data_IF_923460247742
#
_entry.id   IF_923460247742
#
_cell.length_a   1.000
_cell.length_b   1.000
_cell.length_c   1.000
_cell.angle_alpha   90.00
_cell.angle_beta   90.00
_cell.angle_gamma   90.00
#
_symmetry.space_group_name_H-M   'P 1'
#
loop_
_entity.id
_entity.type
_entity.pdbx_description
1 polymer ?
#
# COMPACT_ATOMS: atom_id res chain seq x y z
N UNK A 1 -51.53 10.48 -24.63
CA UNK A 1 -50.79 9.92 -24.81
C UNK A 1 -49.32 10.67 -24.33
N UNK A 2 -49.22 11.86 -24.06
CA UNK A 2 -47.67 12.45 -23.23
C UNK A 2 -47.44 11.61 -22.51
N UNK A 3 -48.76 11.49 -21.31
CA UNK A 3 -48.27 11.17 -19.96
C UNK A 3 -47.80 9.45 -19.78
N UNK A 4 -47.97 8.85 -20.83
CA UNK A 4 -47.74 7.48 -21.17
C UNK A 4 -45.92 7.58 -21.61
N UNK A 5 -45.82 8.36 -22.46
CA UNK A 5 -44.25 8.86 -23.18
C UNK A 5 -43.25 9.38 -22.12
N UNK A 6 -43.81 10.21 -21.06
CA UNK A 6 -43.06 10.42 -20.09
C UNK A 6 -42.76 9.28 -18.73
N UNK A 7 -43.62 8.49 -18.52
CA UNK A 7 -43.92 7.38 -17.53
C UNK A 7 -42.96 6.45 -18.02
N UNK A 8 -42.46 6.16 -19.39
CA UNK A 8 -41.61 5.61 -19.75
C UNK A 8 -39.80 5.96 -19.83
N UNK A 9 -40.08 7.24 -20.09
CA UNK A 9 -38.95 8.22 -20.66
C UNK A 9 -38.33 8.22 -18.39
N UNK A 10 -39.12 8.78 -17.76
CA UNK A 10 -38.40 8.58 -16.14
C UNK A 10 -38.09 6.97 -15.85
N UNK A 11 -39.01 5.90 -16.51
CA UNK A 11 -38.25 4.50 -15.83
C UNK A 11 -36.90 4.26 -16.05
N UNK A 12 -36.87 4.64 -17.49
CA UNK A 12 -35.23 4.34 -18.38
C UNK A 12 -34.05 5.35 -17.42
N UNK A 13 -34.32 6.39 -17.28
CA UNK A 13 -33.55 6.90 -16.55
C UNK A 13 -33.38 6.68 -15.25
N UNK A 14 -34.33 6.42 -14.46
CA UNK A 14 -34.63 5.59 -13.20
C UNK A 14 -33.28 4.34 -13.46
N UNK A 15 -33.63 3.67 -13.79
CA UNK A 15 -32.71 2.33 -14.47
C UNK A 15 -31.03 2.57 -14.91
N UNK A 16 -31.30 3.95 -15.66
CA UNK A 16 -29.27 4.00 -16.08
C UNK A 16 -29.09 4.88 -14.52
N UNK A 17 -29.50 5.87 -14.03
CA UNK A 17 -29.16 6.12 -12.38
C UNK A 17 -29.20 5.17 -11.63
N UNK A 18 -29.22 3.80 -11.24
CA UNK A 18 -29.48 2.98 -10.06
C UNK A 18 -28.57 1.70 -10.78
N UNK A 19 -28.28 2.16 -12.10
CA UNK A 19 -27.11 1.03 -12.42
C UNK A 19 -25.37 1.53 -12.69
N UNK A 20 -25.98 3.62 -12.54
CA UNK A 20 -24.30 4.03 -12.42
C UNK A 20 -24.00 4.60 -10.92
N UNK A 21 -25.18 4.05 -10.50
CA UNK A 21 -24.70 4.46 -8.71
C UNK A 21 -24.14 3.11 -8.23
N UNK A 22 -24.53 2.03 -8.67
CA UNK A 22 -23.89 0.34 -8.52
C UNK A 22 -22.78 -0.22 -8.79
N UNK A 23 -22.28 0.54 -10.22
CA UNK A 23 -21.13 0.04 -10.78
C UNK A 23 -20.35 1.40 -10.01
N UNK A 24 -21.07 2.69 -10.06
CA UNK A 24 -19.73 3.30 -9.28
C UNK A 24 -19.51 2.87 -8.02
N UNK A 25 -20.36 2.07 -6.88
CA UNK A 25 -20.13 1.56 -5.49
C UNK A 25 -18.78 0.20 -6.16
N UNK A 26 -19.15 -0.33 -6.66
CA UNK A 26 -17.98 -1.44 -6.84
C UNK A 26 -16.99 -0.90 -7.44
N UNK A 27 -16.78 0.12 -8.18
CA UNK A 27 -15.52 0.79 -8.77
C UNK A 27 -14.54 1.73 -7.35
N UNK A 28 -15.67 2.22 -6.25
CA UNK A 28 -15.11 2.72 -5.07
C UNK A 28 -14.31 1.66 -3.91
N UNK A 29 -15.23 0.49 -3.98
CA UNK A 29 -14.72 -0.92 -3.32
C UNK A 29 -13.55 -1.53 -4.08
N UNK A 30 -13.36 -1.32 -5.08
CA UNK A 30 -12.05 -1.47 -5.73
C UNK A 30 -11.07 -0.68 -5.78
N UNK A 31 -11.33 0.87 -5.72
CA UNK A 31 -10.56 1.92 -5.30
C UNK A 31 -9.77 1.56 -3.68
N UNK A 32 -10.93 1.81 -2.89
CA UNK A 32 -10.31 1.24 -1.58
C UNK A 32 -9.43 -0.19 -1.37
N UNK A 33 -9.46 -1.48 -2.10
CA UNK A 33 -8.60 -2.46 -2.06
C UNK A 33 -7.72 -1.67 -2.40
N UNK A 34 -7.10 -1.22 -3.72
CA UNK A 34 -6.31 -0.92 -4.39
C UNK A 34 -5.26 0.06 -3.64
N UNK A 35 -6.24 1.30 -2.91
CA UNK A 35 -5.31 2.06 -1.85
C UNK A 35 -4.85 1.23 -0.63
N UNK A 36 -5.85 0.34 -0.20
CA UNK A 36 -5.10 -0.57 1.02
C UNK A 36 -3.98 -1.56 0.86
N UNK A 37 -3.61 -1.96 -0.84
CA UNK A 37 -2.48 -2.87 -0.45
C UNK A 37 -1.69 -1.87 -1.14
N UNK A 38 -1.71 -1.04 -1.80
CA UNK A 38 -0.52 0.26 -1.95
C UNK A 38 0.08 0.80 -0.53
N UNK A 39 -0.97 1.26 0.56
CA UNK A 39 -0.53 1.78 1.37
C UNK A 39 0.02 0.53 2.58
N UNK A 40 -0.14 -0.29 2.30
CA UNK A 40 -0.13 -1.29 3.11
C UNK A 40 1.81 -1.28 2.74
N UNK A 41 1.97 -1.41 1.51
CA UNK A 41 3.63 -1.51 0.86
C UNK A 41 4.29 -0.66 1.53
N UNK A 42 3.72 0.48 1.28
CA UNK A 42 4.47 1.84 1.70
C UNK A 42 4.47 1.70 3.28
N UNK A 43 3.91 1.74 4.21
CA UNK A 43 3.76 1.20 5.58
C UNK A 43 4.73 -0.27 5.67
N UNK A 44 4.88 -0.91 5.26
CA UNK A 44 5.76 -2.17 5.27
C UNK A 44 7.47 -1.55 4.91
N UNK A 45 7.71 -1.00 3.48
CA UNK A 45 9.07 -0.28 3.70
C UNK A 45 9.51 0.95 4.90
N UNK A 46 8.48 1.75 5.25
CA UNK A 46 8.61 2.25 5.92
C UNK A 46 9.04 1.73 7.37
N UNK A 47 8.18 0.49 7.83
CA UNK A 47 8.52 0.25 9.05
C UNK A 47 10.67 -0.42 8.81
N UNK A 48 10.07 -1.57 7.43
CA UNK A 48 11.83 -1.81 7.14
C UNK A 48 12.61 -0.86 7.14
N UNK A 49 12.46 0.51 6.80
CA UNK A 49 13.63 1.66 6.64
C UNK A 49 14.13 1.70 8.21
N UNK A 50 13.20 1.78 9.18
CA UNK A 50 13.07 1.89 10.52
C UNK A 50 13.60 0.34 11.66
N UNK A 51 13.90 -0.38 10.83
CA UNK A 51 14.33 -1.24 11.49
C UNK A 51 15.88 -1.50 11.44
N UNK A 52 16.36 -1.38 12.72
CA UNK A 52 17.81 -1.36 13.14
C UNK A 52 18.55 -2.67 12.91
N UNK A 53 19.33 -2.72 12.64
CA UNK A 53 20.72 -3.65 12.89
C UNK A 53 21.99 -3.10 13.70
N UNK A 54 22.22 -3.46 14.56
CA UNK A 54 22.85 -2.97 15.93
C UNK A 54 24.38 -4.27 15.57
N UNK A 55 25.26 -3.24 15.28
CA UNK A 55 26.60 -3.84 15.82
C UNK A 55 27.19 -3.80 17.32
N UNK A 56 27.33 -4.72 18.29
CA UNK A 56 27.95 -4.13 19.23
C UNK A 56 29.60 -4.24 19.00
N UNK A 57 30.25 -3.06 19.58
CA UNK A 57 31.80 -3.01 19.21
C UNK A 57 32.63 -3.45 20.21
N UNK A 58 33.43 -4.04 20.43
CA UNK A 58 34.49 -4.51 21.43
C UNK A 58 34.93 -3.31 22.76
N UNK A 59 34.71 -3.82 23.84
CA UNK A 59 35.04 -2.63 24.60
C UNK A 59 36.74 -2.04 25.15
N UNK A 60 37.66 -2.26 24.02
CA UNK A 60 38.68 -2.11 23.89
C UNK A 60 38.72 -1.00 23.05
N UNK A 61 38.01 -0.99 21.97
CA UNK A 61 37.68 0.40 21.00
C UNK A 61 38.29 1.58 20.93
N UNK A 62 39.41 2.39 20.61
CA UNK A 62 39.37 3.48 20.59
C UNK A 62 38.26 4.43 19.76
N UNK A 63 37.65 5.71 20.19
CA UNK A 63 36.73 6.76 20.11
C UNK A 63 37.08 6.66 18.03
N UNK A 64 38.84 7.28 17.77
CA UNK A 64 39.17 7.13 16.49
C UNK A 64 38.37 5.82 15.72
N UNK A 65 38.60 4.92 16.34
CA UNK A 65 38.64 3.13 15.30
C UNK A 65 37.34 2.86 15.45
N UNK A 66 36.00 3.61 16.31
CA UNK A 66 34.37 3.81 15.67
C UNK A 66 34.73 4.47 15.03
N UNK A 67 34.86 5.79 14.54
CA UNK A 67 34.64 6.59 13.51
C UNK A 67 35.59 6.32 12.47
N UNK A 68 36.29 5.45 12.01
CA UNK A 68 36.70 5.07 11.29
C UNK A 68 35.90 3.82 10.65
N UNK A 69 35.43 3.12 11.75
CA UNK A 69 34.40 1.74 11.52
C UNK A 69 32.61 2.78 10.90
N UNK A 70 32.46 3.78 11.46
CA UNK A 70 30.87 4.16 10.80
C UNK A 70 31.14 4.36 9.59
N UNK A 71 32.16 5.22 9.18
CA UNK A 71 32.78 5.75 7.91
C UNK A 71 33.00 4.78 6.94
N UNK A 72 33.41 3.17 7.23
CA UNK A 72 33.26 2.36 6.61
C UNK A 72 32.10 2.23 5.92
N UNK A 73 31.74 1.74 6.84
CA UNK A 73 30.01 0.94 7.07
C UNK A 73 29.24 1.88 6.22
N UNK A 74 29.24 3.02 6.65
CA UNK A 74 28.67 4.42 5.56
C UNK A 74 28.74 4.24 4.22
N UNK A 75 29.76 3.35 3.57
CA UNK A 75 29.79 3.62 2.75
C UNK A 75 29.37 2.74 1.59
N UNK A 76 28.51 1.98 2.32
CA UNK A 76 27.70 0.35 1.63
C UNK A 76 26.33 1.18 1.00
N UNK A 77 25.92 0.68 0.03
CA UNK A 77 24.87 1.18 -0.98
C UNK A 77 23.58 0.33 -0.27
N UNK A 78 23.46 -0.60 0.87
CA UNK A 78 22.36 -0.79 1.50
C UNK A 78 21.82 -0.01 2.95
N UNK A 79 22.93 0.55 3.12
CA UNK A 79 22.53 0.94 4.74
C UNK A 79 22.45 2.90 4.25
N UNK A 80 21.21 3.26 4.73
CA UNK A 80 20.59 4.73 4.66
C UNK A 80 21.05 5.51 5.91
N UNK A 81 21.52 4.85 7.01
CA UNK A 81 21.10 5.95 8.20
C UNK A 81 22.78 5.28 9.03
N UNK A 82 23.92 5.65 9.86
CA UNK A 82 24.46 4.64 10.55
C UNK A 82 24.55 6.14 11.60
N UNK A 83 24.36 5.62 13.12
CA UNK A 83 24.15 5.84 14.35
C UNK A 83 25.46 5.79 15.26
N UNK A 84 26.51 6.13 15.97
CA UNK A 84 27.42 5.88 16.51
C UNK A 84 26.64 5.91 18.31
N UNK A 85 26.63 5.06 19.24
CA UNK A 85 26.34 5.40 20.43
C UNK A 85 27.27 5.09 21.43
N UNK A 86 27.90 5.90 21.82
CA UNK A 86 28.97 5.71 23.11
C UNK A 86 28.93 4.88 24.26
N UNK A 87 29.70 4.34 25.26
CA UNK A 87 29.14 3.32 26.59
C UNK A 87 28.67 4.62 27.27
N UNK A 88 28.89 5.56 27.45
CA UNK A 88 28.07 6.67 28.41
C UNK A 88 26.77 7.08 27.26
N UNK A 89 26.68 7.43 26.79
CA UNK A 89 25.40 7.60 26.14
C UNK A 89 24.32 6.65 26.11
N UNK A 90 24.89 5.07 25.86
CA UNK A 90 24.03 3.92 25.90
C UNK A 90 23.54 3.67 27.50
N UNK A 91 24.40 4.02 28.15
CA UNK A 91 24.28 4.30 29.69
C UNK A 91 23.27 5.41 30.23
N UNK A 92 23.04 6.07 29.80
CA UNK A 92 22.18 7.78 30.01
C UNK A 92 21.07 6.96 29.15
N UNK A 93 20.44 6.32 28.23
CA UNK A 93 19.70 6.32 27.77
C UNK A 93 18.91 5.11 28.49
N UNK A 94 19.75 4.31 28.64
CA UNK A 94 19.35 2.59 29.45
C UNK A 94 18.78 3.13 30.46
N UNK A 95 19.25 4.28 31.41
CA UNK A 95 18.88 5.14 32.37
C UNK A 95 17.52 5.58 32.59
N UNK A 96 17.40 6.68 31.51
CA UNK A 96 16.37 7.20 31.40
C UNK A 96 14.95 6.05 31.18
N UNK A 97 15.37 5.15 29.82
CA UNK A 97 14.38 3.96 29.82
C UNK A 97 13.84 3.45 31.02
N UNK A 98 14.94 2.87 31.96
CA UNK A 98 14.44 1.72 33.05
C UNK A 98 14.37 2.57 34.22
N UNK A 99 14.51 3.87 34.41
CA UNK A 99 14.44 4.55 35.27
C UNK A 99 15.09 4.73 36.66
N UNK A 100 16.11 3.46 36.87
CA UNK A 100 17.11 3.38 37.42
C UNK A 100 18.88 2.53 37.08
N UNK A 101 19.26 3.63 37.46
CA UNK A 101 20.97 3.68 36.84
C UNK A 101 21.41 1.77 37.19
N UNK A 102 21.52 1.05 35.72
CA UNK A 102 21.93 -0.04 35.77
C UNK A 102 23.44 0.00 36.30
N UNK A 103 24.16 0.58 36.33
CA UNK A 103 25.88 0.84 36.62
C UNK A 103 25.98 0.71 38.37
N UNK A 104 24.71 1.34 39.36
CA UNK A 104 24.81 1.36 40.48
C UNK A 104 24.45 -0.53 40.91
N UNK A 105 23.85 -1.21 39.87
CA UNK A 105 23.54 -2.51 40.55
C UNK A 105 24.53 -3.10 39.97
N UNK A 106 25.08 -3.44 38.82
CA UNK A 106 26.39 -3.79 38.00
C UNK A 106 27.62 -3.39 38.95
N UNK A 107 27.62 -2.56 39.84
CA UNK A 107 29.17 -1.89 39.89
C UNK A 107 30.09 -1.34 38.95
N UNK A 108 29.64 -1.62 37.70
CA UNK A 108 30.47 -1.10 36.37
C UNK A 108 28.56 -0.34 35.18
N UNK A 109 29.30 -0.39 34.27
CA UNK A 109 28.47 0.23 33.55
C UNK A 109 28.52 -1.08 32.48
N UNK A 110 27.27 -1.97 32.21
CA UNK A 110 26.94 -3.15 31.72
C UNK A 110 27.00 -2.80 29.98
N UNK A 111 26.90 -1.65 29.49
CA UNK A 111 26.52 -1.50 28.11
C UNK A 111 27.83 -1.40 27.31
N UNK A 112 28.16 -1.83 26.28
CA UNK A 112 29.14 -1.37 25.22
C UNK A 112 28.74 -0.23 24.59
N UNK A 113 29.81 0.15 23.47
CA UNK A 113 29.39 1.03 22.33
C UNK A 113 29.04 0.42 21.37
N UNK A 114 28.23 0.74 20.59
CA UNK A 114 27.24 -0.03 19.50
C UNK A 114 27.08 1.26 18.29
N UNK A 115 26.89 0.69 17.05
CA UNK A 115 26.83 1.11 15.81
C UNK A 115 25.36 0.62 15.79
N UNK A 116 24.36 1.80 15.07
CA UNK A 116 23.15 1.44 14.60
C UNK A 116 23.17 1.96 13.32
N UNK A 117 22.46 0.81 12.52
CA UNK A 117 22.37 0.96 11.03
C UNK A 117 20.82 0.61 10.45
N UNK A 118 20.76 1.80 9.89
CA UNK A 118 19.21 1.81 8.95
C UNK A 118 19.77 0.88 7.83
N UNK A 119 18.79 -0.27 7.36
CA UNK A 119 19.18 -0.23 6.15
C UNK A 119 18.07 0.09 4.97
N UNK A 120 18.00 0.44 3.71
CA UNK A 120 16.89 0.56 2.85
C UNK A 120 16.41 -0.71 2.69
N UNK A 121 14.69 -0.45 2.51
CA UNK A 121 13.39 -1.17 2.34
C UNK A 121 14.19 -2.36 1.60
N UNK A 122 13.94 -2.74 0.71
CA UNK A 122 14.80 -4.09 -0.31
C UNK A 122 15.64 -4.61 0.31
N UNK A 123 16.36 -4.46 1.32
CA UNK A 123 17.58 -4.96 2.14
C UNK A 123 16.84 -5.49 3.11
N UNK A 124 15.96 -5.04 3.72
CA UNK A 124 15.25 -5.32 5.33
C UNK A 124 14.58 -6.73 4.93
N UNK A 125 14.52 -7.84 4.54
CA UNK A 125 14.65 -8.92 4.29
C UNK A 125 15.28 -9.76 4.86
N UNK A 126 14.98 -11.31 5.49
CA UNK A 126 15.76 -12.24 6.64
C UNK A 126 16.78 -12.19 5.67
N UNK A 127 16.75 -12.63 4.49
CA UNK A 127 18.05 -13.39 3.88
C UNK A 127 18.78 -11.98 3.76
N UNK A 128 18.29 -11.05 3.37
CA UNK A 128 19.48 -10.52 3.21
C UNK A 128 20.11 -9.13 4.21
N UNK A 129 19.31 -9.58 5.12
CA UNK A 129 19.62 -9.07 6.84
C UNK A 129 20.66 -10.29 7.29
N UNK A 130 20.47 -11.58 7.02
CA UNK A 130 21.64 -12.56 7.96
C UNK A 130 22.79 -12.62 7.10
N UNK A 131 22.58 -12.35 5.73
CA UNK A 131 23.84 -12.17 5.16
C UNK A 131 25.04 -10.90 5.19
N UNK A 132 24.11 -9.84 5.30
CA UNK A 132 25.05 -8.52 6.02
C UNK A 132 25.18 -8.26 7.12
N UNK A 133 24.47 -9.38 8.23
CA UNK A 133 24.75 -9.15 9.39
C UNK A 133 26.50 -10.15 9.87
N UNK A 134 26.24 -11.22 9.09
CA UNK A 134 27.64 -11.73 8.63
C UNK A 134 28.55 -11.72 8.06
N UNK A 135 28.44 -10.85 7.16
CA UNK A 135 29.82 -9.69 6.66
C UNK A 135 29.75 -8.81 7.52
N UNK A 136 28.82 -8.09 8.31
CA UNK A 136 29.37 -7.23 9.24
C UNK A 136 30.37 -7.61 10.47
N UNK A 137 29.78 -8.77 10.73
CA UNK A 137 30.47 -9.77 11.84
C UNK A 137 31.83 -10.06 11.79
N UNK A 138 32.23 -10.18 10.59
CA UNK A 138 33.75 -9.97 9.98
C UNK A 138 34.61 -9.28 10.26
N UNK A 139 33.78 -7.63 10.47
CA UNK A 139 34.90 -6.38 10.89
C UNK A 139 35.95 -6.35 12.25
N UNK A 140 36.68 -5.98 12.23
CA UNK A 140 38.15 -6.19 13.48
C UNK A 140 36.99 -4.85 14.40
N UNK A 141 36.92 -5.50 15.43
CA UNK A 141 36.24 -4.76 16.29
C UNK A 141 34.73 -4.71 16.99
N UNK A 142 34.23 -5.97 15.39
CA UNK A 142 32.49 -6.12 15.76
C UNK A 142 32.73 -7.34 16.75
N UNK A 143 32.14 -7.52 18.26
CA UNK A 143 31.69 -8.01 19.07
C UNK A 143 31.21 -9.38 18.40
N UNK A 144 29.39 -8.60 18.33
CA UNK A 144 28.45 -9.29 17.42
C UNK A 144 27.63 -8.08 16.79
N UNK A 145 26.61 -8.80 15.92
CA UNK A 145 25.47 -7.93 15.23
C UNK A 145 24.54 -8.81 15.54
N UNK A 146 23.47 -8.13 16.21
CA UNK A 146 21.94 -8.45 16.79
C UNK A 146 21.01 -7.32 15.79
N UNK A 147 19.92 -8.22 15.49
CA UNK A 147 18.55 -7.32 14.93
C UNK A 147 17.11 -8.23 15.21
N UNK A 148 16.41 -7.30 15.56
CA UNK A 148 15.02 -7.98 15.53
C UNK A 148 14.31 -8.60 14.90
N UNK A 149 14.81 -9.74 14.70
CA UNK A 149 14.43 -11.05 13.46
C UNK A 149 12.56 -11.36 13.53
N UNK A 150 12.51 -11.23 14.61
CA UNK A 150 10.99 -11.41 14.82
C UNK A 150 9.81 -11.01 14.19
N UNK A 151 10.55 -8.93 14.26
CA UNK A 151 9.69 -8.09 14.04
C UNK A 151 9.75 -8.38 12.34
N UNK A 152 10.65 -8.81 11.73
CA UNK A 152 11.17 -8.69 10.09
C UNK A 152 10.00 -9.58 9.80
N UNK A 153 9.86 -10.82 10.28
CA UNK A 153 9.04 -12.16 10.03
C UNK A 153 8.07 -11.31 10.38
N UNK A 154 7.49 -10.98 11.35
CA UNK A 154 6.01 -11.33 11.51
C UNK A 154 5.67 -9.98 10.76
N UNK A 155 6.26 -8.30 10.17
CA UNK A 155 5.80 -7.62 9.52
C UNK A 155 5.30 -8.18 7.88
N UNK A 156 6.95 -9.29 7.51
CA UNK A 156 6.69 -9.72 6.35
C UNK A 156 5.46 -11.19 6.17
N UNK A 157 5.37 -11.52 6.72
CA UNK A 157 4.29 -12.91 7.13
C UNK A 157 2.84 -11.75 6.83
N UNK A 158 3.06 -11.01 8.08
CA UNK A 158 1.53 -10.58 8.18
C UNK A 158 0.95 -9.32 6.70
N UNK A 159 1.72 -8.86 6.25
CA UNK A 159 1.74 -8.14 4.92
C UNK A 159 1.44 -8.85 3.58
N UNK A 160 1.81 -10.17 3.45
CA UNK A 160 1.66 -10.99 2.77
C UNK A 160 0.22 -11.99 2.62
N UNK A 161 -0.24 -11.98 3.91
CA UNK A 161 -1.26 -12.28 4.42
C UNK A 161 -2.60 -11.74 4.08
N UNK A 162 -2.47 -9.89 4.18
CA UNK A 162 -3.52 -9.31 3.76
C UNK A 162 -3.01 -8.92 2.42
N UNK A 163 -2.25 -8.58 1.58
CA UNK A 163 -2.22 -8.78 0.31
C UNK A 163 -2.96 -9.86 -0.17
N UNK A 164 -2.80 -11.00 -0.28
CA UNK A 164 -3.25 -12.03 -0.39
C UNK A 164 -5.27 -12.21 -0.26
N UNK A 165 -5.65 -11.89 0.94
CA UNK A 165 -6.92 -11.89 1.35
C UNK A 165 -7.36 -10.19 0.26
N UNK A 166 -7.06 -9.49 0.47
CA UNK A 166 -7.64 -8.37 -0.78
C UNK A 166 -7.10 -8.71 -2.01
N UNK A 167 -6.43 -9.17 -2.58
CA UNK A 167 -6.63 -9.84 -3.63
C UNK A 167 -7.52 -10.60 -4.29
N UNK A 168 -7.91 -11.47 -3.58
CA UNK A 168 -9.62 -12.63 -3.21
C UNK A 168 -10.40 -11.49 -3.31
N UNK A 169 -10.50 -10.29 -2.59
CA UNK A 169 -11.40 -9.90 -3.02
C UNK A 169 -11.77 -8.75 -4.17
N UNK A 170 -10.79 -8.01 -4.47
CA UNK A 170 -10.58 -7.91 -5.78
C UNK A 170 -11.35 -8.26 -6.97
N UNK A 171 -10.72 -9.59 -6.70
CA UNK A 171 -11.22 -10.57 -7.54
C UNK A 171 -12.92 -10.74 -7.62
N UNK A 172 -13.09 -11.11 -6.86
CA UNK A 172 -14.57 -11.10 -6.48
C UNK A 172 -15.25 -9.99 -7.17
N UNK A 173 -15.02 -8.40 -6.37
CA UNK A 173 -15.89 -7.76 -6.50
C UNK A 173 -15.68 -7.22 -8.37
N UNK A 174 -14.15 -7.79 -8.87
CA UNK A 174 -14.27 -7.79 -10.48
C UNK A 174 -15.19 -7.97 -11.23
N UNK A 175 -15.60 -9.54 -10.70
CA UNK A 175 -16.48 -10.82 -11.30
C UNK A 175 -17.65 -9.95 -10.99
N UNK A 176 -17.71 -9.33 -9.83
CA UNK A 176 -19.20 -8.60 -9.48
C UNK A 176 -19.83 -7.62 -10.36
N UNK A 177 -19.04 -6.20 -10.79
CA UNK A 177 -18.85 -5.67 -11.52
C UNK A 177 -19.40 -6.13 -13.14
N UNK A 178 -18.44 -7.08 -13.63
CA UNK A 178 -18.54 -7.95 -14.93
C UNK A 178 -20.12 -7.94 -15.49
N UNK A 179 -20.61 -8.99 -14.03
CA UNK A 179 -21.94 -9.42 -14.13
C UNK A 179 -23.25 -8.54 -14.03
N UNK A 180 -22.77 -7.67 -13.43
CA UNK A 180 -23.70 -5.95 -13.60
C UNK A 180 -24.18 -5.56 -14.70
N UNK A 181 -22.76 -5.10 -15.21
CA UNK A 181 -22.79 -4.67 -16.36
C UNK A 181 -23.03 -5.69 -17.84
N UNK A 182 -22.85 -6.66 -17.91
CA UNK A 182 -23.41 -7.54 -18.73
C UNK A 182 -24.96 -8.19 -18.43
N UNK A 183 -25.65 -8.46 -17.26
CA UNK A 183 -27.00 -8.12 -17.27
C UNK A 183 -27.43 -6.96 -17.47
N UNK A 184 -27.25 -5.46 -17.46
CA UNK A 184 -27.50 -4.75 -17.68
C UNK A 184 -27.80 -4.47 -18.99
N UNK A 185 -26.86 -4.75 -20.24
CA UNK A 185 -26.84 -5.05 -21.54
C UNK A 185 -27.46 -5.86 -22.17
N UNK A 186 -27.65 -6.91 -21.58
CA UNK A 186 -28.98 -7.59 -22.04
C UNK A 186 -30.35 -7.17 -21.52
N UNK A 187 -30.55 -6.81 -20.60
CA UNK A 187 -31.88 -6.54 -20.41
C UNK A 187 -32.07 -4.74 -21.46
N UNK A 188 -30.94 -4.17 -21.61
CA UNK A 188 -31.24 -2.94 -22.41
C UNK A 188 -31.31 -3.75 -23.99
N UNK A 189 -30.54 -5.09 -24.67
CA UNK A 189 -30.79 -5.42 -25.92
C UNK A 189 -32.94 -6.02 -25.09
N UNK A 190 -32.97 -6.45 -24.83
CA UNK A 190 -34.40 -7.18 -24.87
C UNK A 190 -35.31 -6.20 -24.85
N UNK A 191 -35.17 -4.71 -23.96
CA UNK A 191 -35.79 -3.98 -24.15
C UNK A 191 -35.93 -3.17 -25.18
N UNK A 192 -35.16 -3.70 -26.75
CA UNK A 192 -34.06 -2.89 -27.46
C UNK A 192 -35.24 -3.84 -29.41
N UNK A 193 -35.31 -5.09 -28.72
CA UNK A 193 -35.51 -6.18 -29.38
C UNK A 193 -36.51 -6.29 -30.90
N UNK A 194 -37.89 -5.28 -30.60
CA UNK A 194 -38.58 -4.86 -31.79
C UNK A 194 -37.78 -4.12 -32.70
N UNK A 195 -36.66 -3.10 -31.74
CA UNK A 195 -36.11 -2.35 -33.11
C UNK A 195 -35.27 -3.02 -33.76
N UNK A 196 -34.45 -3.39 -33.19
CA UNK A 196 -33.16 -4.15 -33.54
C UNK A 196 -33.37 -5.39 -35.01
N UNK A 197 -34.73 -6.03 -34.48
CA UNK A 197 -35.53 -6.74 -35.27
C UNK A 197 -35.71 -6.34 -36.66
N UNK A 198 -36.57 -4.41 -36.40
CA UNK A 198 -36.53 -3.95 -37.50
C UNK A 198 -35.28 -3.68 -38.49
N UNK A 199 -33.97 -3.44 -37.85
CA UNK A 199 -33.10 -2.73 -38.56
C UNK A 199 -32.25 -4.00 -39.06
N UNK A 200 -32.54 -5.08 -38.82
CA UNK A 200 -31.84 -6.48 -39.52
C UNK A 200 -33.12 -6.76 -40.46
N UNK A 201 -33.56 -6.54 -40.76
CA UNK A 201 -35.04 -6.69 -41.92
C UNK A 201 -34.35 -5.98 -42.66
N UNK A 202 -34.26 -4.28 -42.62
CA UNK A 202 -33.73 -3.18 -43.31
C UNK A 202 -32.08 -4.06 -43.98
N UNK A 203 -31.71 -4.87 -43.20
CA UNK A 203 -30.27 -4.96 -44.19
C UNK A 203 -28.84 -4.22 -42.95
N UNK A 204 -29.31 -3.70 -41.77
CA UNK A 204 -28.33 -3.38 -40.78
C UNK A 204 -27.47 -4.01 -40.82
N UNK A 205 -25.77 -3.65 -40.67
CA UNK A 205 -24.66 -4.44 -40.52
C UNK A 205 -24.77 -4.79 -38.64
N UNK A 206 -24.48 -5.51 -38.14
CA UNK A 206 -24.23 -6.19 -36.91
C UNK A 206 -22.95 -5.12 -36.26
N UNK A 207 -22.68 -4.45 -36.65
CA UNK A 207 -21.61 -3.42 -35.89
C UNK A 207 -22.20 -2.44 -35.89
N UNK A 208 -23.11 -1.40 -36.60
CA UNK A 208 -24.17 -0.80 -36.77
C UNK A 208 -24.87 -1.00 -35.61
N UNK A 209 -25.56 -2.17 -35.48
CA UNK A 209 -27.03 -2.63 -34.43
C UNK A 209 -25.58 -2.58 -32.88
N UNK A 210 -25.05 -2.76 -33.25
CA UNK A 210 -23.89 -3.11 -31.84
C UNK A 210 -23.56 -1.67 -30.95
N UNK A 211 -23.10 -1.03 -32.06
CA UNK A 211 -22.54 0.48 -31.71
C UNK A 211 -23.19 1.03 -30.58
N UNK A 212 -24.48 1.58 -30.72
CA UNK A 212 -25.18 2.43 -29.69
C UNK A 212 -25.50 1.56 -28.39
N UNK A 213 -25.20 0.23 -28.11
CA UNK A 213 -25.31 -0.37 -26.81
C UNK A 213 -23.80 -0.10 -25.81
N UNK A 214 -22.90 -0.37 -26.96
CA UNK A 214 -21.28 -0.22 -26.65
C UNK A 214 -20.83 1.46 -26.23
N UNK A 215 -21.84 2.02 -27.24
CA UNK A 215 -21.81 3.74 -26.54
C UNK A 215 -21.93 4.43 -25.30
N UNK A 216 -23.08 3.73 -24.78
CA UNK A 216 -24.03 3.32 -24.01
C UNK A 216 -23.10 3.23 -22.67
N UNK A 217 -22.60 1.63 -23.21
CA UNK A 217 -22.13 1.11 -21.83
C UNK A 217 -20.95 2.02 -21.39
N UNK A 218 -19.87 1.96 -22.36
CA UNK A 218 -18.89 3.18 -22.10
C UNK A 218 -19.28 4.27 -21.50
N UNK A 219 -20.27 4.97 -21.71
CA UNK A 219 -20.58 6.25 -20.84
C UNK A 219 -20.73 6.14 -19.79
N UNK A 220 -21.45 5.02 -19.60
CA UNK A 220 -22.21 4.72 -18.26
C UNK A 220 -20.56 4.08 -17.01
N UNK A 221 -19.98 3.52 -17.57
CA UNK A 221 -18.42 3.23 -17.44
C UNK A 221 -17.94 4.84 -16.96
N UNK A 222 -17.55 5.36 -17.60
CA UNK A 222 -16.90 6.80 -17.59
C UNK A 222 -17.60 7.54 -16.58
N UNK A 223 -19.10 7.67 -16.37
CA UNK A 223 -19.51 8.28 -15.56
C UNK A 223 -19.61 7.76 -13.98
N UNK A 224 -19.50 6.43 -14.09
CA UNK A 224 -19.38 5.67 -12.23
C UNK A 224 -18.17 5.33 -12.32
N UNK A 225 -16.76 5.80 -13.33
CA UNK A 225 -15.71 6.38 -12.61
C UNK A 225 -15.46 7.59 -11.87
N UNK A 226 -16.54 8.46 -13.36
CA UNK A 226 -15.70 9.87 -12.43
C UNK A 226 -16.45 9.48 -10.98
N UNK A 227 -17.87 9.44 -10.83
CA UNK A 227 -18.45 9.15 -9.45
C UNK A 227 -17.62 8.79 -8.54
N UNK A 228 -17.00 7.36 -8.48
CA UNK A 228 -15.97 6.55 -7.98
C UNK A 228 -14.74 7.39 -7.56
N UNK A 229 -14.05 8.18 -8.83
CA UNK A 229 -12.85 9.20 -8.24
C UNK A 229 -13.28 10.37 -7.14
N UNK A 230 -14.89 10.98 -7.40
CA UNK A 230 -15.12 12.34 -6.71
C UNK A 230 -15.45 11.26 -4.87
N UNK A 231 -15.85 10.20 -4.73
CA UNK A 231 -16.43 9.90 -3.55
C UNK A 231 -14.66 9.16 -2.84
N UNK A 232 -13.87 8.84 -3.63
CA UNK A 232 -12.64 8.34 -2.92
C UNK A 232 -11.49 9.78 -2.95
N UNK A 233 -12.02 10.79 -3.34
CA UNK A 233 -10.97 12.06 -3.31
C UNK A 233 -11.47 12.67 -2.26
N UNK A 234 -12.94 12.63 -2.00
CA UNK A 234 -13.48 13.38 -0.89
C UNK A 234 -13.03 12.19 -0.03
N UNK A 235 -13.33 11.24 0.00
CA UNK A 235 -12.79 10.62 1.47
C UNK A 235 -11.01 10.23 1.67
N UNK A 236 -10.50 10.45 0.96
CA UNK A 236 -8.99 11.10 1.03
C UNK A 236 -8.57 12.50 1.42
N UNK A 237 -9.82 13.34 1.25
CA UNK A 237 -9.68 14.84 2.20
C UNK A 237 -9.67 14.77 3.52
N UNK A 238 -11.18 14.41 3.46
CA UNK A 238 -11.76 13.96 4.96
C UNK A 238 -10.50 12.91 5.58
N UNK A 239 -10.01 12.03 5.82
CA UNK A 239 -8.71 11.50 5.74
C UNK A 239 -7.47 12.07 6.40
N UNK A 240 -6.95 13.46 5.49
CA UNK A 240 -6.09 14.33 5.32
C UNK A 240 -6.62 15.26 6.75
N UNK A 241 -7.83 15.66 6.60
CA UNK A 241 -8.53 16.92 7.79
C UNK A 241 -8.42 16.11 9.24
N UNK A 242 -8.13 14.68 9.05
CA UNK A 242 -8.56 13.83 10.16
C UNK A 242 -7.09 13.71 10.99
N UNK A 243 -6.39 12.91 10.37
CA UNK A 243 -4.81 12.49 10.67
C UNK A 243 -4.13 12.98 9.37
N UNK A 244 -3.38 14.20 9.18
CA UNK A 244 -2.48 14.47 8.00
C UNK A 244 -0.81 13.70 8.88
N UNK A 245 -0.97 12.81 9.63
CA UNK A 245 0.08 12.03 9.59
C UNK A 245 0.46 10.56 8.96
N UNK A 246 -0.83 10.11 8.60
CA UNK A 246 -1.28 9.31 7.83
C UNK A 246 -0.71 9.37 6.33
N UNK A 247 -0.97 10.47 5.82
CA UNK A 247 -0.55 10.69 4.07
C UNK A 247 1.17 10.60 4.16
N UNK A 248 1.97 11.08 4.79
CA UNK A 248 3.35 10.59 4.41
C UNK A 248 3.37 9.08 3.72
N UNK A 249 2.69 8.19 4.34
CA UNK A 249 2.45 6.90 3.97
C UNK A 249 2.12 6.49 2.49
N UNK A 250 1.07 7.49 2.29
CA UNK A 250 0.19 7.81 0.87
C UNK A 250 1.05 8.65 0.13
N UNK A 251 1.77 8.01 -0.85
CA UNK A 251 2.53 9.18 -1.53
C UNK A 251 1.55 9.51 -3.00
N UNK A 252 1.81 10.52 -3.64
CA UNK A 252 1.23 10.92 -4.80
C UNK A 252 1.03 9.88 -6.31
N UNK A 253 2.09 9.23 -5.64
CA UNK A 253 1.89 7.94 -7.06
C UNK A 253 0.96 6.87 -6.61
N UNK A 254 0.52 6.22 -5.44
CA UNK A 254 -0.74 5.65 -4.73
C UNK A 254 -2.08 6.29 -5.50
N UNK A 255 -2.00 7.31 -5.16
CA UNK A 255 -3.28 8.64 -5.72
C UNK A 255 -2.88 8.19 -7.30
N UNK A 256 -2.61 8.41 -8.03
CA UNK A 256 -2.24 7.84 -9.40
C UNK A 256 -2.87 6.98 -10.04
N UNK A 257 -2.30 5.78 -9.37
CA UNK A 257 -2.47 4.13 -9.51
C UNK A 257 -3.94 3.73 -8.77
N UNK A 258 -4.92 4.43 -8.11
CA UNK A 258 -5.95 4.32 -7.99
C UNK A 258 -7.17 4.91 -8.37
N UNK A 259 -6.56 6.30 -9.29
CA UNK A 259 -7.04 6.64 -10.32
C UNK A 259 -7.19 6.04 -11.68
N UNK A 260 -6.15 5.76 -12.03
CA UNK A 260 -5.92 4.67 -13.28
C UNK A 260 -6.39 2.90 -12.85
N UNK A 261 -6.96 2.38 -11.77
CA UNK A 261 -7.77 1.23 -11.73
C UNK A 261 -8.79 1.76 -12.10
#
# INVERSE_FOLDING_TARGET
>A
MKKKRNQARNHRSLQVITLCISTAMVLVLIGIVVLTVFTGRNLSNYVKENLTVTMVLQPDLTPSECAALCKKVQRFNYITNVEYTSKEQALKEGTKELGANPAEFAGENPFTAEIELRLKANYANNDSIKKIAADLKQFNGVSDVTYRQDLVNSVNQMLRKISFVLLIIAALLTVVSFSLINNTIRLSIYARRFAIHTMKLVGASWGFIRLPFLRMAVGLGLLSAVMALIVLGAGMLALYNYEPEMLTIINGEVMAFTALV
#
